data_IF_702573254173
#
_entry.id   IF_702573254173
#
_cell.length_a   1.000
_cell.length_b   1.000
_cell.length_c   1.000
_cell.angle_alpha   90.00
_cell.angle_beta   90.00
_cell.angle_gamma   90.00
#
_symmetry.space_group_name_H-M   'P 1'
#
loop_
_entity.id
_entity.type
_entity.pdbx_description
1 polymer ?
#
# COMPACT_ATOMS: atom_id res chain seq x y z
N UNK A 1 51.43 37.73 -32.73
CA UNK A 1 51.33 38.83 -33.16
C UNK A 1 49.67 38.62 -33.74
N UNK A 2 49.37 37.93 -34.10
CA UNK A 2 47.72 37.73 -35.14
C UNK A 2 46.86 37.43 -33.71
N UNK A 3 47.01 37.20 -32.45
CA UNK A 3 46.18 37.02 -31.35
C UNK A 3 45.76 38.33 -30.50
N UNK A 4 47.11 38.73 -30.53
CA UNK A 4 47.48 40.21 -30.02
C UNK A 4 46.20 41.53 -31.07
N UNK A 5 46.40 41.19 -32.36
CA UNK A 5 45.83 41.43 -33.11
C UNK A 5 44.24 41.43 -32.99
N UNK A 6 43.75 40.48 -32.98
CA UNK A 6 42.42 39.85 -33.02
C UNK A 6 41.91 40.01 -31.10
N UNK A 7 42.47 40.28 -30.06
CA UNK A 7 42.07 40.74 -29.14
C UNK A 7 41.82 42.77 -29.13
N UNK A 8 43.04 43.39 -29.78
CA UNK A 8 42.84 44.49 -30.40
C UNK A 8 41.56 44.92 -31.01
N UNK A 9 40.91 44.01 -31.90
CA UNK A 9 39.69 44.29 -32.76
C UNK A 9 38.57 43.75 -32.18
N UNK A 10 38.64 43.52 -30.99
CA UNK A 10 37.65 43.32 -29.81
C UNK A 10 36.92 42.14 -30.20
N UNK A 11 37.40 41.18 -30.89
CA UNK A 11 36.87 39.99 -31.26
C UNK A 11 36.43 38.83 -30.06
N UNK A 12 37.05 39.08 -28.58
CA UNK A 12 36.45 38.74 -27.63
C UNK A 12 35.89 39.36 -26.84
N UNK A 13 35.53 40.59 -26.61
CA UNK A 13 34.58 40.93 -25.90
C UNK A 13 32.72 41.00 -26.44
N UNK A 14 32.11 40.00 -25.72
CA UNK A 14 31.09 39.38 -25.97
C UNK A 14 30.19 40.78 -25.60
N UNK A 15 29.72 41.45 -26.68
CA UNK A 15 28.22 42.48 -26.47
C UNK A 15 27.12 42.39 -25.86
N UNK A 16 27.29 42.44 -24.59
CA UNK A 16 26.91 42.37 -23.55
C UNK A 16 25.46 43.47 -23.64
N UNK A 17 24.55 43.12 -24.30
CA UNK A 17 23.31 43.94 -24.95
C UNK A 17 22.92 44.13 -23.32
N UNK A 18 22.28 45.21 -23.06
CA UNK A 18 21.47 45.63 -21.80
C UNK A 18 20.60 45.52 -21.76
N UNK A 19 19.83 44.44 -21.40
CA UNK A 19 18.22 44.23 -21.30
C UNK A 19 17.48 44.99 -20.73
N UNK A 20 16.43 45.68 -21.13
CA UNK A 20 15.79 46.41 -20.66
C UNK A 20 15.16 45.55 -19.64
N UNK A 21 14.23 46.59 -18.49
CA UNK A 21 12.87 46.28 -17.90
C UNK A 21 11.70 45.38 -18.11
N UNK A 22 11.25 45.27 -19.18
CA UNK A 22 10.30 44.90 -20.33
C UNK A 22 11.54 43.84 -20.81
N UNK A 23 12.10 43.41 -21.43
CA UNK A 23 12.52 42.11 -21.91
C UNK A 23 13.14 41.00 -20.35
N UNK A 24 13.37 41.94 -19.00
CA UNK A 24 13.60 40.88 -17.63
C UNK A 24 12.31 40.67 -17.02
N UNK A 25 11.12 41.51 -17.71
CA UNK A 25 9.80 40.77 -17.37
C UNK A 25 9.02 39.91 -18.11
N UNK A 26 9.34 39.90 -19.30
CA UNK A 26 9.55 38.94 -20.47
C UNK A 26 9.89 37.38 -20.16
N UNK A 27 11.42 37.33 -19.90
CA UNK A 27 11.93 36.67 -19.42
C UNK A 27 11.24 35.78 -17.98
N UNK A 28 10.85 36.35 -17.10
CA UNK A 28 10.72 36.13 -15.69
C UNK A 28 9.19 35.27 -15.72
N UNK A 29 8.34 35.75 -17.15
CA UNK A 29 7.02 35.15 -17.44
C UNK A 29 7.35 33.92 -18.12
N UNK A 30 8.12 33.84 -19.35
CA UNK A 30 8.14 32.75 -19.74
C UNK A 30 9.21 31.85 -19.11
N UNK A 31 10.03 32.36 -17.96
CA UNK A 31 10.60 31.28 -17.31
C UNK A 31 9.40 30.80 -16.36
N UNK A 32 8.25 31.50 -15.80
CA UNK A 32 7.44 30.98 -14.67
C UNK A 32 6.59 29.57 -15.97
N UNK A 33 5.93 30.30 -17.03
CA UNK A 33 5.41 29.33 -18.04
C UNK A 33 6.02 27.68 -18.43
N UNK A 34 7.64 27.95 -19.01
CA UNK A 34 7.86 26.85 -19.20
C UNK A 34 8.50 25.86 -17.65
N UNK A 35 8.32 26.61 -16.34
CA UNK A 35 7.95 25.94 -15.24
C UNK A 35 6.74 25.34 -14.95
N UNK A 36 6.03 25.98 -15.16
CA UNK A 36 4.41 25.42 -15.24
C UNK A 36 4.36 24.26 -16.14
N UNK A 37 4.44 24.13 -17.49
CA UNK A 37 4.28 23.19 -18.38
C UNK A 37 5.30 22.34 -18.22
N UNK A 38 6.71 22.10 -17.48
CA UNK A 38 7.39 21.38 -17.11
C UNK A 38 6.54 20.46 -15.79
N UNK A 39 5.91 21.20 -14.81
CA UNK A 39 4.97 20.38 -13.50
C UNK A 39 4.11 19.64 -14.33
N UNK A 40 2.98 20.36 -15.13
CA UNK A 40 2.11 19.78 -15.86
C UNK A 40 2.64 18.37 -16.43
N UNK A 41 3.63 18.38 -16.93
CA UNK A 41 4.12 17.21 -17.87
C UNK A 41 4.79 16.30 -16.99
N UNK A 42 5.44 16.59 -15.60
CA UNK A 42 5.86 15.46 -15.07
C UNK A 42 3.81 14.59 -13.69
N UNK A 43 3.26 15.93 -13.54
CA UNK A 43 2.20 15.14 -13.09
C UNK A 43 1.65 14.12 -13.69
N UNK A 44 1.57 14.78 -15.00
CA UNK A 44 0.62 13.44 -16.10
C UNK A 44 1.27 12.68 -16.17
N UNK A 45 2.72 12.11 -16.43
CA UNK A 45 3.67 11.04 -16.42
C UNK A 45 3.23 10.02 -14.93
N UNK A 46 3.57 11.28 -13.98
CA UNK A 46 2.75 10.12 -12.57
C UNK A 46 1.13 9.52 -12.43
N UNK A 47 0.44 10.46 -13.28
CA UNK A 47 -0.62 9.86 -13.25
C UNK A 47 -0.90 8.71 -13.86
N UNK A 48 0.07 8.37 -15.07
CA UNK A 48 -0.13 7.26 -16.30
C UNK A 48 0.98 6.09 -15.66
N UNK A 49 0.34 4.84 -15.83
CA UNK A 49 0.42 3.75 -15.18
C UNK A 49 0.41 3.02 -16.13
N UNK A 50 1.76 2.19 -16.79
CA UNK A 50 2.27 1.59 -17.47
C UNK A 50 1.48 0.25 -17.39
N UNK A 51 0.67 -1.04 -16.42
CA UNK A 51 0.09 -1.99 -15.75
C UNK A 51 -0.80 -2.24 -15.91
N UNK A 52 -1.87 -0.69 -15.90
CA UNK A 52 -3.48 -0.46 -15.04
C UNK A 52 -4.07 0.30 -16.10
N UNK A 53 -5.16 0.30 -16.61
CA UNK A 53 -5.93 1.21 -17.26
C UNK A 53 -6.17 2.52 -16.35
N UNK A 54 -6.89 3.34 -16.92
CA UNK A 54 -6.84 4.48 -16.20
C UNK A 54 -8.01 4.13 -15.71
N UNK A 55 -8.30 4.60 -14.35
CA UNK A 55 -9.78 4.70 -13.42
C UNK A 55 -10.62 5.67 -14.20
N UNK A 56 -12.07 5.24 -14.31
CA UNK A 56 -13.10 6.71 -15.34
C UNK A 56 -13.30 7.49 -14.14
N UNK A 57 -13.33 8.80 -14.49
CA UNK A 57 -13.87 10.34 -13.64
C UNK A 57 -15.17 9.76 -12.71
N UNK A 58 -15.82 9.38 -13.16
CA UNK A 58 -17.16 8.93 -12.90
C UNK A 58 -17.08 7.69 -11.27
N UNK A 59 -16.04 7.02 -11.22
CA UNK A 59 -15.77 6.19 -10.43
C UNK A 59 -14.77 6.52 -9.30
N UNK A 60 -14.41 7.79 -9.66
CA UNK A 60 -13.54 8.73 -8.75
C UNK A 60 -14.02 9.64 -7.67
N UNK A 61 -14.11 9.39 -6.47
CA UNK A 61 -15.00 10.39 -5.63
C UNK A 61 -13.76 11.14 -5.55
N UNK A 62 -14.10 12.64 -5.90
CA UNK A 62 -12.93 14.10 -5.25
C UNK A 62 -13.74 14.58 -4.69
N UNK A 63 -13.20 15.15 -3.11
CA UNK A 63 -13.51 16.22 -1.95
C UNK A 63 -13.50 17.63 -2.40
N UNK A 64 -14.43 18.22 -2.38
CA UNK A 64 -14.98 19.74 -2.81
C UNK A 64 -13.65 20.48 -2.09
N UNK A 65 -12.89 20.26 -1.38
CA UNK A 65 -11.92 21.36 -1.21
C UNK A 65 -10.68 20.96 -1.89
N UNK A 66 -10.54 20.23 -2.58
CA UNK A 66 -9.83 20.01 -4.04
C UNK A 66 -10.46 20.76 -5.01
N UNK A 67 -11.80 20.52 -5.38
CA UNK A 67 -12.52 21.07 -6.47
C UNK A 67 -12.24 22.92 -6.08
N UNK A 68 -12.57 23.25 -4.56
CA UNK A 68 -12.44 24.69 -4.52
C UNK A 68 -11.64 25.34 -4.76
N UNK A 69 -10.09 24.37 -4.61
CA UNK A 69 -8.61 24.85 -4.43
C UNK A 69 -7.85 25.14 -5.86
N UNK A 70 -8.60 24.52 -6.87
CA UNK A 70 -8.69 24.33 -7.91
C UNK A 70 -9.51 25.69 -8.88
N UNK A 71 -10.00 25.91 -8.27
CA UNK A 71 -11.17 27.08 -8.71
C UNK A 71 -10.26 28.37 -8.32
N UNK A 72 -10.16 28.13 -7.10
CA UNK A 72 -9.31 29.74 -6.82
C UNK A 72 -8.04 29.94 -7.20
N UNK A 73 -6.93 28.36 -7.52
CA UNK A 73 -6.34 28.91 -8.67
C UNK A 73 -6.03 29.00 -9.97
N UNK A 74 -7.42 29.23 -10.30
CA UNK A 74 -7.72 29.63 -11.88
C UNK A 74 -8.31 30.89 -11.59
N UNK A 75 -8.76 31.86 -10.44
CA UNK A 75 -9.25 32.58 -9.92
C UNK A 75 -10.51 32.96 -10.17
N UNK A 76 -11.53 31.50 -10.10
CA UNK A 76 -12.79 31.51 -10.32
C UNK A 76 -13.19 31.48 -8.27
N UNK A 77 -14.59 32.42 -8.09
CA UNK A 77 -14.95 32.03 -6.92
C UNK A 77 -15.78 31.01 -6.29
N UNK A 78 -15.26 29.87 -5.72
CA UNK A 78 -15.39 28.99 -4.63
C UNK A 78 -16.62 28.41 -4.40
N UNK A 79 -17.29 29.76 -3.62
CA UNK A 79 -17.89 29.98 -2.85
C UNK A 79 -19.64 28.76 -3.18
N UNK A 80 -19.58 29.28 -4.22
CA UNK A 80 -21.00 28.65 -4.53
C UNK A 80 -20.93 27.12 -4.63
N UNK A 81 -19.96 26.43 -4.52
CA UNK A 81 -19.41 24.69 -4.72
C UNK A 81 -19.52 24.80 -3.23
N UNK A 82 -19.06 25.48 -2.37
CA UNK A 82 -18.74 24.89 -0.91
C UNK A 82 -20.22 25.10 -0.39
N UNK A 83 -20.92 26.30 -0.83
CA UNK A 83 -22.73 26.34 -0.75
C UNK A 83 -23.48 25.09 -0.15
N UNK A 84 -23.09 24.64 -1.95
CA UNK A 84 -24.26 23.16 -2.32
C UNK A 84 -23.59 21.76 -1.18
N UNK A 85 -22.39 22.05 -0.79
CA UNK A 85 -21.83 20.87 -0.17
C UNK A 85 -22.34 20.74 1.00
N UNK A 86 -22.58 22.16 1.55
CA UNK A 86 -23.07 22.59 2.94
C UNK A 86 -24.71 21.74 2.95
N UNK A 87 -25.36 22.03 2.11
CA UNK A 87 -26.71 21.74 2.04
C UNK A 87 -27.44 19.97 2.05
N UNK A 88 -26.53 19.31 1.09
CA UNK A 88 -26.59 17.71 1.45
C UNK A 88 -25.91 17.31 2.54
N UNK A 89 -26.59 17.66 3.80
CA UNK A 89 -26.34 17.08 5.45
C UNK A 89 -27.16 16.00 5.29
N UNK A 90 -26.85 14.46 4.95
CA UNK A 90 -27.40 13.08 5.25
C UNK A 90 -27.14 13.59 6.82
N UNK A 91 -28.17 13.59 7.74
CA UNK A 91 -28.08 13.59 9.16
C UNK A 91 -26.71 12.63 9.39
N UNK A 92 -25.79 13.43 10.56
CA UNK A 92 -25.28 12.19 11.28
C UNK A 92 -26.15 11.23 11.89
N UNK A 93 -25.90 10.23 11.80
CA UNK A 93 -26.97 9.05 12.48
C UNK A 93 -26.61 9.23 14.20
N UNK A 94 -27.57 10.14 15.04
CA UNK A 94 -27.35 10.44 16.22
C UNK A 94 -26.91 9.12 17.05
N UNK A 95 -27.04 7.90 16.36
CA UNK A 95 -26.39 6.58 16.88
C UNK A 95 -24.78 5.89 16.67
N UNK A 96 -24.04 7.03 16.43
CA UNK A 96 -23.10 7.35 16.21
C UNK A 96 -22.19 8.12 17.04
N UNK A 97 -22.89 8.90 18.07
CA UNK A 97 -22.43 9.63 19.40
C UNK A 97 -22.19 9.35 20.40
N UNK A 98 -22.43 8.03 21.10
CA UNK A 98 -21.66 7.46 22.26
C UNK A 98 -20.76 6.48 22.21
N UNK A 99 -19.67 6.98 21.84
CA UNK A 99 -18.19 5.57 22.51
C UNK A 99 -18.56 5.61 23.71
N UNK A 100 -19.55 4.39 24.29
CA UNK A 100 -19.94 3.96 25.05
C UNK A 100 -18.51 2.97 25.22
N UNK A 101 -17.49 3.59 25.74
CA UNK A 101 -16.34 3.13 26.29
C UNK A 101 -16.75 1.63 26.59
N UNK A 102 -16.42 0.76 25.74
CA UNK A 102 -17.10 -0.54 26.38
C UNK A 102 -16.56 -0.79 27.77
N UNK A 103 -17.19 -0.73 29.01
CA UNK A 103 -17.06 -0.46 30.16
C UNK A 103 -17.56 -1.35 30.54
N UNK A 104 -17.08 -3.07 29.68
CA UNK A 104 -17.75 -4.00 30.44
C UNK A 104 -16.98 -5.47 29.06
N UNK A 105 -15.75 -5.82 29.74
CA UNK A 105 -15.00 -6.48 29.49
C UNK A 105 -15.27 -8.36 29.59
N UNK A 106 -16.92 -8.06 29.81
CA UNK A 106 -17.71 -9.05 30.37
C UNK A 106 -18.98 -9.59 30.07
N UNK A 107 -19.27 -8.94 28.50
CA UNK A 107 -20.40 -9.35 27.72
C UNK A 107 -19.79 -10.04 26.92
N UNK A 108 -20.17 -11.08 26.62
CA UNK A 108 -20.25 -11.94 25.44
C UNK A 108 -21.28 -11.93 24.49
N UNK A 109 -21.67 -11.75 23.40
CA UNK A 109 -22.25 -12.04 21.87
C UNK A 109 -23.45 -12.84 22.74
N UNK A 110 -24.62 -13.10 23.82
CA UNK A 110 -25.57 -13.96 24.13
C UNK A 110 -26.18 -14.10 22.56
N UNK A 111 -25.40 -14.47 21.16
CA UNK A 111 -26.20 -14.87 20.23
C UNK A 111 -25.45 -15.62 19.33
N UNK A 112 -24.22 -16.72 19.52
CA UNK A 112 -24.43 -17.83 19.10
C UNK A 112 -24.20 -19.26 20.23
N UNK A 113 -25.71 -19.88 19.67
CA UNK A 113 -25.97 -21.20 19.96
C UNK A 113 -24.55 -22.22 19.58
N UNK A 114 -23.47 -21.73 19.40
CA UNK A 114 -22.96 -22.80 19.22
C UNK A 114 -21.86 -22.21 20.75
N UNK A 115 -21.79 -23.22 21.71
CA UNK A 115 -20.95 -23.19 22.88
C UNK A 115 -19.34 -23.36 22.76
N UNK A 116 -18.71 -22.61 23.00
CA UNK A 116 -17.01 -22.95 22.56
C UNK A 116 -17.19 -24.65 23.49
N UNK A 117 -16.95 -25.50 22.54
CA UNK A 117 -16.66 -26.88 23.72
C UNK A 117 -15.17 -27.27 24.13
N UNK A 118 -14.07 -25.82 24.09
CA UNK A 118 -12.56 -25.68 24.91
C UNK A 118 -13.02 -25.34 26.19
N UNK A 119 -14.01 -24.18 26.36
CA UNK A 119 -14.53 -24.00 27.67
C UNK A 119 -15.65 -24.54 28.42
N UNK A 120 -16.46 -25.32 27.87
CA UNK A 120 -17.33 -25.86 28.43
C UNK A 120 -17.22 -27.27 29.89
N UNK A 121 -15.41 -27.71 29.69
CA UNK A 121 -15.60 -28.60 30.83
C UNK A 121 -14.43 -27.79 31.82
N UNK A 122 -14.52 -26.32 32.12
CA UNK A 122 -13.44 -25.41 32.41
C UNK A 122 -14.14 -24.68 33.24
N UNK A 123 -14.04 -24.67 34.85
CA UNK A 123 -15.03 -23.66 35.35
C UNK A 123 -14.42 -22.23 35.45
N UNK A 124 -12.91 -22.13 35.45
CA UNK A 124 -12.75 -20.31 35.21
C UNK A 124 -11.90 -20.32 34.46
N UNK A 125 -11.96 -18.54 33.61
CA UNK A 125 -10.48 -18.33 32.68
C UNK A 125 -9.39 -18.69 32.98
N UNK A 126 -9.12 -18.77 34.20
CA UNK A 126 -7.78 -18.84 34.46
C UNK A 126 -7.18 -20.42 34.20
N UNK A 127 -8.37 -21.53 34.50
CA UNK A 127 -7.99 -23.01 34.00
C UNK A 127 -7.66 -23.23 32.62
N UNK A 128 -8.75 -22.19 32.29
CA UNK A 128 -8.47 -22.12 30.67
C UNK A 128 -7.06 -22.35 30.08
N UNK A 129 -6.38 -21.24 30.59
CA UNK A 129 -5.05 -20.69 29.91
C UNK A 129 -4.20 -21.44 30.74
N UNK A 130 -4.57 -22.40 31.82
CA UNK A 130 -3.33 -23.28 32.49
C UNK A 130 -3.49 -24.32 31.03
N UNK A 131 -4.93 -24.79 30.63
CA UNK A 131 -5.05 -26.31 29.96
C UNK A 131 -4.61 -25.75 28.65
N UNK A 132 -4.61 -24.64 27.87
CA UNK A 132 -3.95 -24.02 26.85
C UNK A 132 -2.22 -24.34 26.95
N UNK A 133 -1.97 -23.98 28.33
CA UNK A 133 -0.38 -24.20 28.23
C UNK A 133 -0.21 -25.25 28.39
N UNK A 134 -0.27 -26.44 28.66
CA UNK A 134 -0.35 -27.70 28.89
C UNK A 134 -0.57 -28.30 27.48
N UNK A 135 -1.58 -28.05 26.57
CA UNK A 135 -1.35 -28.65 25.34
C UNK A 135 -0.70 -27.63 24.32
N UNK A 136 0.16 -26.49 24.24
CA UNK A 136 1.12 -26.30 23.85
C UNK A 136 2.64 -26.72 24.14
N UNK A 137 2.76 -27.31 25.20
CA UNK A 137 3.37 -28.53 26.14
C UNK A 137 3.98 -29.60 24.99
N UNK A 138 2.89 -29.95 25.38
CA UNK A 138 2.14 -31.27 24.72
C UNK A 138 2.54 -31.59 23.13
N UNK A 139 2.34 -30.35 22.40
CA UNK A 139 2.57 -30.32 20.90
C UNK A 139 3.90 -30.28 20.81
N UNK A 140 4.74 -30.06 21.52
CA UNK A 140 6.00 -29.67 21.49
C UNK A 140 7.09 -30.66 20.69
N UNK A 141 6.93 -32.15 21.15
CA UNK A 141 7.34 -33.35 20.62
C UNK A 141 7.01 -33.84 19.24
N UNK A 142 5.57 -33.47 18.49
CA UNK A 142 4.93 -33.83 17.22
C UNK A 142 6.17 -32.74 16.67
N UNK A 143 6.14 -31.41 17.44
CA UNK A 143 6.65 -30.45 16.20
C UNK A 143 7.85 -30.46 16.00
N UNK A 144 9.06 -31.06 17.04
CA UNK A 144 10.48 -31.37 16.88
C UNK A 144 10.55 -32.42 16.01
N UNK A 145 9.72 -33.56 15.53
CA UNK A 145 9.50 -34.65 14.36
C UNK A 145 8.84 -33.81 13.22
N UNK A 146 8.72 -32.45 13.07
CA UNK A 146 8.15 -32.36 11.83
C UNK A 146 6.91 -32.43 11.73
N UNK A 147 6.06 -32.97 12.37
CA UNK A 147 4.48 -33.57 12.15
C UNK A 147 3.43 -32.27 11.72
N UNK A 148 3.10 -32.69 10.70
CA UNK A 148 1.46 -31.58 9.98
C UNK A 148 0.76 -31.50 11.23
N UNK A 149 0.71 -32.41 12.08
CA UNK A 149 -0.46 -32.45 13.40
C UNK A 149 -0.80 -33.45 13.71
N UNK A 150 -2.00 -33.50 14.72
CA UNK A 150 -1.80 -34.76 15.71
C UNK A 150 -2.15 -36.02 15.13
N UNK A 151 -2.49 -35.60 13.92
CA UNK A 151 -3.27 -37.15 12.66
C UNK A 151 -2.10 -37.58 11.50
N UNK A 152 -1.19 -37.04 11.55
CA UNK A 152 0.02 -37.58 11.00
C UNK A 152 0.52 -38.07 11.69
N UNK A 153 0.76 -39.67 11.38
CA UNK A 153 1.02 -41.12 12.06
C UNK A 153 2.04 -41.84 11.15
N UNK A 154 2.17 -41.03 9.79
CA UNK A 154 2.79 -42.15 9.01
C UNK A 154 4.35 -42.62 9.05
N UNK A 155 3.86 -43.97 9.00
CA UNK A 155 5.38 -44.42 9.49
C UNK A 155 6.19 -44.60 8.54
N UNK A 156 7.62 -44.26 7.69
CA UNK A 156 8.23 -44.16 6.75
C UNK A 156 9.30 -45.80 7.24
N UNK A 157 9.15 -46.22 5.51
CA UNK A 157 9.76 -47.64 5.67
C UNK A 157 11.79 -47.29 5.33
N UNK A 158 12.21 -47.59 6.66
CA UNK A 158 13.63 -47.49 6.53
C UNK A 158 14.74 -48.12 5.30
N UNK A 159 14.33 -49.35 5.35
CA UNK A 159 14.73 -50.11 4.07
C UNK A 159 14.22 -50.38 3.20
N UNK A 160 13.26 -49.62 2.24
CA UNK A 160 12.45 -50.09 0.89
C UNK A 160 13.07 -51.13 0.17
N UNK A 161 12.67 -52.72 0.36
CA UNK A 161 12.67 -53.79 -0.40
C UNK A 161 13.38 -53.57 -1.93
N UNK A 162 13.09 -53.09 -2.88
CA UNK A 162 13.38 -52.64 -3.95
C UNK A 162 14.83 -51.55 -4.71
N UNK A 163 14.75 -51.14 -2.94
CA UNK A 163 16.76 -50.81 -3.06
C UNK A 163 17.69 -51.85 -3.01
N UNK A 164 17.58 -52.25 -1.96
CA UNK A 164 18.15 -53.17 -1.10
C UNK A 164 18.55 -54.63 -1.27
N UNK A 165 17.26 -55.03 -2.05
CA UNK A 165 17.20 -56.79 -1.91
C UNK A 165 17.74 -57.52 -3.04
N UNK A 166 18.02 -56.32 -4.44
CA UNK A 166 18.50 -57.46 -5.65
C UNK A 166 19.69 -56.79 -6.04
N UNK A 167 20.06 -57.69 -6.78
CA UNK A 167 21.34 -57.14 -8.20
C UNK A 167 20.76 -57.29 -9.59
N UNK A 168 21.96 -56.11 -10.15
CA UNK A 168 21.37 -56.04 -11.53
C UNK A 168 22.20 -56.47 -12.51
N UNK A 169 21.48 -57.31 -13.09
CA UNK A 169 22.05 -58.35 -14.03
C UNK A 169 22.01 -57.91 -15.41
N UNK A 170 22.57 -58.45 -16.35
CA UNK A 170 22.69 -57.77 -18.12
C UNK A 170 21.37 -57.85 -18.46
N UNK A 171 21.16 -57.45 -19.18
CA UNK A 171 19.21 -56.72 -19.65
C UNK A 171 18.45 -55.75 -19.34
N UNK A 172 17.17 -55.78 -19.14
CA UNK A 172 15.97 -54.91 -18.22
C UNK A 172 16.48 -54.85 -16.82
N UNK A 173 16.13 -53.57 -16.58
CA UNK A 173 16.49 -53.09 -15.54
C UNK A 173 14.83 -52.55 -14.59
N UNK A 174 15.13 -52.60 -13.32
CA UNK A 174 13.60 -51.91 -12.47
C UNK A 174 13.40 -50.66 -12.77
N UNK A 175 14.46 -49.85 -13.04
CA UNK A 175 14.17 -48.35 -13.25
C UNK A 175 15.05 -47.80 -14.67
N UNK A 176 14.34 -46.72 -14.90
CA UNK A 176 14.75 -45.62 -15.98
C UNK A 176 15.94 -44.56 -15.84
#
# INVERSE_FOLDING_TARGET
REEERLEAEGYYKSEDEEMDSEDEALEATANAITEHTRLTRIEARLKTTKNRPTLPKTAIKRTVGEMSNHLERLGLESSNARARSRISKRARSESRGEIIARLSSTARPETSVVRDRTMSGVRNVKQKLESEKVRKLAQRTPNLFAKRGESDRAVQTKMPKHLFSNKRGNGKTDWR
#
